data_IF_968162091667
#
_entry.id   IF_968162091667
#
_cell.length_a   1.000
_cell.length_b   1.000
_cell.length_c   1.000
_cell.angle_alpha   90.00
_cell.angle_beta   90.00
_cell.angle_gamma   90.00
#
_symmetry.space_group_name_H-M   'P 1'
#
loop_
_entity.id
_entity.type
_entity.pdbx_description
1 polymer ?
#
# COMPACT_ATOMS: atom_id res chain seq x y z
N UNK A 1 5.03 23.85 24.59
CA UNK A 1 4.39 23.33 23.66
C UNK A 1 4.72 21.76 23.96
N UNK A 2 3.84 20.63 24.13
CA UNK A 2 4.31 19.27 23.95
C UNK A 2 4.65 18.71 23.22
N UNK A 3 5.52 17.72 22.71
CA UNK A 3 4.88 17.02 21.37
C UNK A 3 4.16 16.04 21.41
N UNK A 4 3.34 16.29 20.97
CA UNK A 4 1.85 14.93 21.47
C UNK A 4 2.34 13.86 20.36
N UNK A 5 2.36 12.47 20.66
CA UNK A 5 2.67 11.48 20.38
C UNK A 5 1.43 10.94 19.15
N UNK A 6 2.18 10.75 17.89
CA UNK A 6 1.32 10.81 17.00
C UNK A 6 -0.14 9.21 17.10
N UNK A 7 0.84 8.38 17.53
CA UNK A 7 -0.34 7.20 18.27
C UNK A 7 -1.21 7.87 19.50
N UNK A 8 -0.88 8.40 20.20
CA UNK A 8 -1.83 9.25 21.15
C UNK A 8 -3.29 10.14 20.67
N UNK A 9 -2.23 10.61 18.95
CA UNK A 9 -3.35 11.40 18.25
C UNK A 9 -4.90 10.72 18.08
N UNK A 10 -4.28 9.27 17.35
CA UNK A 10 -4.75 8.40 16.44
C UNK A 10 -5.66 7.77 17.88
N UNK A 11 -5.34 7.41 19.11
CA UNK A 11 -6.56 7.39 19.75
C UNK A 11 -7.07 8.17 20.35
N UNK A 12 -7.38 9.07 20.70
CA UNK A 12 -8.23 10.45 20.79
C UNK A 12 -8.83 10.38 19.80
N UNK A 13 -8.85 10.55 18.53
CA UNK A 13 -9.61 10.55 17.38
C UNK A 13 -10.15 9.27 17.49
N UNK A 14 -10.05 7.83 17.29
CA UNK A 14 -10.82 6.75 17.44
C UNK A 14 -11.99 6.68 18.76
N UNK A 15 -11.70 7.61 19.57
CA UNK A 15 -12.23 7.36 21.28
C UNK A 15 -13.45 8.74 20.85
N UNK A 16 -13.00 9.65 20.25
CA UNK A 16 -13.85 10.69 19.91
C UNK A 16 -15.02 10.07 18.60
N UNK A 17 -14.76 9.81 18.10
CA UNK A 17 -15.43 8.55 16.87
C UNK A 17 -16.80 7.90 16.97
N UNK A 18 -15.88 7.18 18.51
CA UNK A 18 -16.66 6.08 18.78
C UNK A 18 -18.05 6.71 19.85
N UNK A 19 -17.68 7.55 20.67
CA UNK A 19 -18.66 8.53 21.26
C UNK A 19 -19.56 9.67 20.29
N UNK A 20 -19.23 9.78 19.36
CA UNK A 20 -20.53 10.54 18.47
C UNK A 20 -21.06 9.35 17.72
N UNK A 21 -21.07 7.79 17.88
CA UNK A 21 -21.73 7.11 16.83
C UNK A 21 -21.38 6.85 15.71
N UNK A 22 -19.77 7.52 15.56
CA UNK A 22 -19.38 7.47 13.97
C UNK A 22 -18.97 6.08 14.27
N UNK A 23 -18.83 5.71 12.78
CA UNK A 23 -18.62 4.13 12.34
C UNK A 23 -16.58 4.26 12.54
N UNK A 24 -16.25 3.27 13.29
CA UNK A 24 -14.79 2.91 13.38
C UNK A 24 -14.67 1.51 12.76
N UNK A 25 -13.35 1.38 12.54
CA UNK A 25 -13.28 -0.29 11.96
C UNK A 25 -12.92 -0.74 13.13
N UNK A 26 -13.24 -2.13 13.04
CA UNK A 26 -12.49 -2.68 13.53
C UNK A 26 -11.01 -3.46 13.66
N UNK A 27 -10.59 -3.73 14.31
CA UNK A 27 -8.71 -4.01 14.19
C UNK A 27 -8.60 -5.28 13.20
N UNK A 28 -9.80 -6.33 13.19
CA UNK A 28 -9.58 -7.08 12.07
C UNK A 28 -9.84 -6.40 10.91
N UNK A 29 -11.58 -5.71 10.76
CA UNK A 29 -11.19 -5.04 9.22
C UNK A 29 -10.20 -4.32 8.73
N UNK A 30 -9.30 -3.24 10.00
CA UNK A 30 -7.92 -2.57 9.50
C UNK A 30 -7.25 -3.51 8.74
N UNK A 31 -6.73 -4.55 9.72
CA UNK A 31 -5.94 -5.98 9.20
C UNK A 31 -6.58 -6.48 7.85
N UNK A 32 -7.64 -7.14 7.52
CA UNK A 32 -8.17 -7.02 6.37
C UNK A 32 -7.81 -6.09 5.29
N UNK A 33 -8.04 -5.15 5.21
CA UNK A 33 -7.44 -3.97 4.38
C UNK A 33 -6.50 -3.76 3.80
N UNK A 34 -5.46 -3.66 4.87
CA UNK A 34 -3.84 -3.64 5.01
C UNK A 34 -3.41 -4.83 3.94
N UNK A 35 -3.57 -6.18 4.54
CA UNK A 35 -3.28 -7.20 3.83
C UNK A 35 -3.89 -7.20 2.20
N UNK A 36 -4.81 -6.21 2.01
CA UNK A 36 -5.82 -6.96 0.50
C UNK A 36 -4.94 -5.44 -0.08
N UNK A 37 -4.64 -4.14 0.65
CA UNK A 37 -3.68 -3.28 -0.38
C UNK A 37 -2.23 -4.05 -0.75
N UNK A 38 -1.71 -4.78 0.27
CA UNK A 38 -0.09 -5.32 0.19
C UNK A 38 -0.51 -5.74 -0.89
N UNK A 39 -1.21 -6.89 -1.20
CA UNK A 39 -1.62 -7.81 -2.83
C UNK A 39 -1.36 -6.62 -3.25
N UNK A 40 -2.97 -5.79 -3.51
CA UNK A 40 -2.50 -5.09 -4.53
C UNK A 40 -1.12 -4.34 -5.25
N UNK A 41 -0.46 -3.37 -4.41
CA UNK A 41 0.90 -3.23 -4.59
C UNK A 41 1.35 -3.96 -4.80
N UNK A 42 1.90 -5.65 -4.08
CA UNK A 42 2.90 -7.00 -4.93
C UNK A 42 2.08 -6.94 -6.41
N UNK A 43 0.85 -7.27 -6.34
CA UNK A 43 0.49 -7.37 -8.23
C UNK A 43 0.88 -6.52 -8.69
N UNK A 44 1.00 -4.58 -8.51
CA UNK A 44 1.22 -3.52 -9.00
C UNK A 44 2.82 -3.60 -9.18
N UNK A 45 3.36 -4.16 -8.55
CA UNK A 45 4.87 -4.38 -8.75
C UNK A 45 5.63 -5.88 -9.43
N UNK A 46 5.07 -6.65 -9.47
CA UNK A 46 4.97 -7.94 -10.34
C UNK A 46 4.95 -7.31 -12.07
N UNK A 47 3.55 -6.76 -12.49
CA UNK A 47 3.59 -6.19 -13.85
C UNK A 47 4.63 -5.27 -14.12
N UNK A 48 5.34 -4.52 -13.33
CA UNK A 48 6.09 -3.48 -13.50
C UNK A 48 7.57 -4.31 -14.06
N UNK A 49 7.77 -5.29 -13.30
CA UNK A 49 8.72 -5.97 -12.99
C UNK A 49 8.79 -7.00 -14.83
N UNK A 50 7.65 -7.26 -15.11
CA UNK A 50 7.05 -7.90 -16.36
C UNK A 50 7.70 -6.65 -17.48
N UNK A 51 7.21 -5.98 -17.44
CA UNK A 51 7.42 -5.08 -18.34
C UNK A 51 8.03 -4.33 -18.64
N UNK A 52 9.37 -3.99 -17.47
CA UNK A 52 10.80 -4.14 -17.77
C UNK A 52 11.98 -4.99 -18.41
N UNK A 53 11.09 -6.21 -17.72
CA UNK A 53 11.70 -7.38 -18.99
C UNK A 53 11.33 -7.68 -20.36
N UNK A 54 10.06 -7.11 -20.59
CA UNK A 54 9.71 -7.20 -21.52
C UNK A 54 10.53 -6.09 -22.72
N UNK A 55 10.69 -4.83 -22.36
CA UNK A 55 11.11 -4.28 -22.82
C UNK A 55 12.75 -4.21 -22.74
N UNK A 56 13.50 -5.19 -22.03
CA UNK A 56 14.54 -5.44 -21.75
C UNK A 56 14.96 -6.29 -22.75
N UNK A 57 14.18 -7.69 -23.43
CA UNK A 57 14.23 -8.44 -24.55
C UNK A 57 14.24 -8.47 -25.46
N UNK A 58 13.50 -7.31 -25.89
CA UNK A 58 13.95 -6.10 -27.27
C UNK A 58 15.32 -5.67 -27.49
N UNK A 59 15.82 -5.64 -26.61
CA UNK A 59 16.75 -4.54 -26.57
C UNK A 59 18.14 -5.06 -26.52
N UNK A 60 18.58 -6.54 -26.27
CA UNK A 60 19.48 -7.40 -26.94
C UNK A 60 19.39 -8.00 -27.63
N UNK A 61 18.54 -7.80 -28.83
CA UNK A 61 18.63 -8.40 -30.27
C UNK A 61 19.41 -7.17 -31.17
N UNK A 62 20.80 -7.11 -30.63
CA UNK A 62 21.74 -6.26 -31.38
C UNK A 62 21.69 -6.72 -32.92
N UNK A 63 21.09 -6.71 -33.75
CA UNK A 63 20.72 -6.47 -35.84
C UNK A 63 22.45 -6.80 -35.65
N UNK A 64 23.14 -7.81 -35.44
CA UNK A 64 24.41 -8.33 -36.58
C UNK A 64 23.49 -8.67 -38.17
N UNK A 65 23.14 -7.39 -38.67
CA UNK A 65 23.17 -7.61 -40.10
C UNK A 65 24.34 -7.53 -40.84
N UNK A 66 25.05 -8.39 -41.43
CA UNK A 66 25.18 -8.70 -42.64
C UNK A 66 26.52 -8.03 -43.08
#
# INVERSE_FOLDING_TARGET
>A
MTPVGWEDTKRRVRERREAAGLPVRSEEQKKADMDRLAAEVRAHRLAEIRQEQTGADFGDTDYTLT
#
